data_IF_150910398818
#
_entry.id   IF_150910398818
#
_cell.length_a   1.000
_cell.length_b   1.000
_cell.length_c   1.000
_cell.angle_alpha   90.00
_cell.angle_beta   90.00
_cell.angle_gamma   90.00
#
_symmetry.space_group_name_H-M   'P 1'
#
loop_
_entity.id
_entity.type
_entity.pdbx_description
1 polymer ?
#
# COMPACT_ATOMS: atom_id res chain seq x y z
N UNK A 1 25.07 43.12 -68.26
CA UNK A 1 23.81 43.53 -68.31
C UNK A 1 23.07 43.06 -67.52
N UNK A 2 22.61 43.71 -66.09
CA UNK A 2 21.11 43.12 -65.82
C UNK A 2 20.86 41.74 -65.04
N UNK A 3 21.21 41.91 -63.35
CA UNK A 3 20.43 41.65 -62.39
C UNK A 3 19.37 40.62 -62.60
N UNK A 4 19.21 39.85 -61.26
CA UNK A 4 18.17 39.54 -60.67
C UNK A 4 18.56 38.38 -59.59
N UNK A 5 18.91 39.20 -58.52
CA UNK A 5 18.32 39.18 -57.05
C UNK A 5 17.22 37.92 -57.23
N UNK A 6 17.71 36.74 -56.38
CA UNK A 6 17.20 36.17 -55.80
C UNK A 6 17.30 35.29 -54.36
N UNK A 7 16.35 36.55 -53.85
CA UNK A 7 16.82 36.73 -52.32
C UNK A 7 15.85 35.22 -51.49
N UNK A 8 16.69 34.45 -50.71
CA UNK A 8 16.55 33.64 -49.75
C UNK A 8 17.30 32.99 -49.47
N UNK A 9 17.69 32.63 -48.22
CA UNK A 9 17.38 32.20 -47.23
C UNK A 9 17.97 32.36 -45.85
N UNK A 10 17.86 33.24 -44.72
CA UNK A 10 18.63 33.01 -43.38
C UNK A 10 17.57 32.97 -42.64
N UNK A 11 17.55 31.95 -41.73
CA UNK A 11 17.63 32.11 -40.03
C UNK A 11 18.48 30.81 -39.98
N UNK A 12 20.11 31.06 -39.90
CA UNK A 12 20.59 30.76 -38.37
C UNK A 12 19.60 29.82 -37.83
N UNK A 13 20.58 28.45 -37.80
CA UNK A 13 20.60 27.12 -36.62
C UNK A 13 20.57 27.74 -35.21
N UNK A 14 19.87 27.92 -34.86
CA UNK A 14 19.29 27.92 -33.56
C UNK A 14 19.16 26.75 -32.94
N UNK A 15 19.74 26.12 -32.77
CA UNK A 15 20.24 25.11 -32.04
C UNK A 15 19.46 25.02 -30.42
N UNK A 16 18.33 25.45 -30.19
CA UNK A 16 17.66 25.67 -29.30
C UNK A 16 17.76 24.09 -28.50
N UNK A 17 18.66 23.68 -27.73
CA UNK A 17 18.89 22.78 -26.41
C UNK A 17 17.00 22.76 -25.93
N UNK A 18 16.98 21.39 -26.84
CA UNK A 18 15.60 21.24 -26.25
C UNK A 18 15.99 20.41 -24.70
N UNK A 19 16.10 21.26 -24.21
CA UNK A 19 15.97 20.26 -22.63
C UNK A 19 14.80 19.75 -22.39
N UNK A 20 15.16 17.79 -22.89
CA UNK A 20 14.08 17.54 -22.45
C UNK A 20 13.89 17.34 -20.88
N UNK A 21 12.91 18.33 -20.60
CA UNK A 21 12.49 17.90 -18.95
C UNK A 21 11.67 16.40 -19.03
N UNK A 22 12.29 15.91 -18.23
CA UNK A 22 11.57 14.26 -17.69
C UNK A 22 10.32 14.96 -17.40
N UNK A 23 9.49 14.25 -17.71
CA UNK A 23 8.37 14.77 -17.45
C UNK A 23 7.84 13.18 -15.96
N UNK A 24 7.63 14.59 -15.19
CA UNK A 24 7.59 13.92 -13.64
C UNK A 24 6.23 13.22 -13.89
N UNK A 25 5.79 12.09 -14.27
CA UNK A 25 4.71 10.95 -14.09
C UNK A 25 4.21 10.91 -12.67
N UNK A 26 3.24 10.96 -12.64
CA UNK A 26 2.64 10.53 -11.02
C UNK A 26 2.47 8.65 -10.95
N UNK A 27 3.16 8.54 -9.98
CA UNK A 27 3.54 7.10 -9.64
C UNK A 27 1.94 5.97 -9.82
N UNK A 28 1.82 5.17 -10.09
CA UNK A 28 0.91 4.72 -11.09
C UNK A 28 0.13 3.70 -8.89
N UNK A 29 0.90 3.80 -8.42
CA UNK A 29 0.72 3.28 -7.04
C UNK A 29 1.02 4.36 -6.03
N UNK A 30 0.59 5.75 -5.96
CA UNK A 30 1.33 6.76 -4.87
C UNK A 30 1.64 5.93 -3.34
N UNK A 31 2.58 6.12 -2.89
CA UNK A 31 2.97 5.89 -1.12
C UNK A 31 1.83 6.59 -1.04
N UNK A 32 1.85 6.08 0.43
CA UNK A 32 1.04 6.83 1.73
C UNK A 32 1.39 6.20 3.02
N UNK A 33 1.32 7.17 4.11
CA UNK A 33 1.80 6.83 5.33
C UNK A 33 0.61 7.43 6.28
N UNK A 34 0.31 6.69 7.26
CA UNK A 34 -0.35 7.03 8.47
C UNK A 34 0.15 6.94 9.55
N UNK A 35 0.37 7.90 10.94
CA UNK A 35 0.35 7.63 12.05
C UNK A 35 -0.87 7.90 12.90
N UNK A 36 -1.33 7.06 13.88
CA UNK A 36 -2.28 7.12 14.29
C UNK A 36 -1.73 6.67 15.89
N UNK A 37 -2.26 7.39 16.66
CA UNK A 37 -2.39 7.23 18.19
C UNK A 37 -3.69 6.71 18.70
N UNK A 38 -3.56 5.21 19.26
CA UNK A 38 -4.29 4.49 20.15
C UNK A 38 -4.24 4.14 21.26
N UNK A 39 -4.86 4.86 22.50
CA UNK A 39 -4.23 4.79 23.87
C UNK A 39 -3.14 5.62 23.68
N UNK A 40 -1.78 4.93 24.12
CA UNK A 40 -0.89 5.54 24.34
C UNK A 40 0.50 4.70 23.46
N UNK A 41 0.00 3.98 22.40
CA UNK A 41 0.17 3.28 21.53
C UNK A 41 0.35 4.28 20.31
N UNK A 42 1.68 4.37 19.73
CA UNK A 42 1.46 4.92 18.32
C UNK A 42 1.53 3.68 17.32
N UNK A 43 0.75 3.94 16.26
CA UNK A 43 0.74 2.62 15.09
C UNK A 43 0.82 3.63 13.78
N UNK A 44 1.65 3.31 13.18
CA UNK A 44 2.09 3.53 11.74
C UNK A 44 2.05 2.69 10.80
N UNK A 45 1.74 3.44 9.61
CA UNK A 45 1.65 2.12 8.50
C UNK A 45 1.85 3.10 7.10
N UNK A 46 3.11 2.19 6.35
CA UNK A 46 3.23 3.30 5.41
C UNK A 46 3.48 2.20 4.04
N UNK A 47 2.64 2.27 3.23
CA UNK A 47 2.60 1.27 1.95
C UNK A 47 2.35 2.08 0.89
N UNK A 48 2.02 1.29 -0.47
CA UNK A 48 2.09 2.07 -1.81
C UNK A 48 0.31 1.77 -2.19
N UNK A 49 -0.19 2.62 -2.36
CA UNK A 49 -1.80 2.25 -2.59
C UNK A 49 -2.54 1.94 -4.19
N UNK A 50 -2.50 0.80 -4.72
CA UNK A 50 -3.01 0.53 -5.66
C UNK A 50 -4.45 0.96 -5.84
N UNK A 51 -4.95 0.89 -7.13
CA UNK A 51 -6.50 1.40 -7.85
C UNK A 51 -7.14 -0.02 -8.67
N UNK A 52 -8.79 0.17 -8.33
CA UNK A 52 -9.12 -0.92 -9.40
C UNK A 52 -9.15 -0.59 -10.98
N UNK A 53 -8.85 0.90 -11.45
CA UNK A 53 -8.79 1.16 -12.70
C UNK A 53 -10.26 0.21 -13.36
N UNK A 54 -11.24 0.16 -12.89
CA UNK A 54 -12.66 -0.50 -13.57
C UNK A 54 -12.60 -2.33 -13.65
N UNK A 55 -11.36 -2.72 -12.85
CA UNK A 55 -10.63 -3.90 -13.07
C UNK A 55 -11.64 -4.67 -11.53
N UNK A 56 -11.80 -6.06 -11.30
CA UNK A 56 -11.97 -6.72 -10.19
C UNK A 56 -10.63 -6.74 -9.62
N UNK A 57 -10.66 -6.89 -7.72
CA UNK A 57 -9.73 -6.81 -6.91
C UNK A 57 -9.23 -8.53 -6.83
N UNK A 58 -10.52 -9.69 -6.76
CA UNK A 58 -10.35 -10.85 -6.60
C UNK A 58 -11.13 -11.37 -7.56
N UNK A 59 -11.04 -12.84 -8.36
CA UNK A 59 -9.58 -12.94 -8.52
C UNK A 59 -9.11 -12.32 -9.48
N UNK A 60 -9.30 -11.44 -10.33
CA UNK A 60 -8.42 -10.77 -11.50
C UNK A 60 -7.09 -10.13 -11.58
N UNK A 61 -7.20 -9.87 -10.73
CA UNK A 61 -5.88 -8.45 -10.11
C UNK A 61 -5.07 -9.68 -8.62
N UNK A 62 -5.70 -10.61 -8.44
CA UNK A 62 -5.16 -10.80 -6.87
C UNK A 62 -6.00 -12.37 -7.02
N UNK A 63 -5.09 -13.58 -6.93
CA UNK A 63 -5.90 -15.13 -6.77
C UNK A 63 -5.96 -15.23 -5.11
N UNK A 64 -7.25 -15.64 -4.87
CA UNK A 64 -7.55 -16.25 -3.77
C UNK A 64 -6.55 -17.22 -2.87
N UNK A 65 -6.44 -17.28 -1.67
CA UNK A 65 -5.25 -18.18 -1.14
C UNK A 65 -4.07 -17.93 -1.70
N UNK A 66 -3.55 -16.50 -2.16
CA UNK A 66 -2.22 -16.23 -2.76
C UNK A 66 -1.44 -15.10 -1.57
N UNK A 67 -0.43 -15.34 -1.27
CA UNK A 67 0.18 -14.59 -0.41
C UNK A 67 0.09 -12.73 -1.48
N UNK A 68 -0.03 -11.90 -0.21
CA UNK A 68 -0.16 -10.65 -0.79
C UNK A 68 1.05 -9.67 -0.43
N UNK A 69 1.25 -8.52 -0.76
CA UNK A 69 2.36 -7.73 -0.12
C UNK A 69 1.00 -6.66 0.36
N UNK A 70 -0.12 -6.79 0.55
CA UNK A 70 -0.97 -5.81 0.94
C UNK A 70 -1.08 -4.33 0.71
N UNK A 71 -0.57 -4.29 -0.74
CA UNK A 71 -0.52 -2.84 -1.09
C UNK A 71 0.49 -3.32 -2.71
N UNK A 72 0.91 -2.55 -2.95
CA UNK A 72 2.14 -1.92 -4.51
C UNK A 72 3.71 -1.84 -4.45
N UNK A 73 4.05 -1.77 -4.86
CA UNK A 73 5.53 -1.59 -5.22
C UNK A 73 6.39 -2.76 -4.34
N UNK A 74 6.22 -2.61 -2.90
CA UNK A 74 6.89 -2.79 -1.83
C UNK A 74 5.69 -3.79 -0.81
N UNK A 75 6.19 -4.72 0.03
CA UNK A 75 5.51 -5.02 1.38
C UNK A 75 5.02 -3.49 1.93
N UNK A 76 4.01 -4.00 2.71
CA UNK A 76 3.39 -2.83 3.59
C UNK A 76 4.01 -2.81 5.15
N UNK A 77 4.19 -1.50 5.34
CA UNK A 77 5.18 -1.45 6.57
C UNK A 77 3.85 -1.32 7.87
N UNK A 78 4.27 -1.97 8.50
CA UNK A 78 3.08 -1.25 9.85
C UNK A 78 3.91 -1.40 11.23
N UNK A 79 4.45 -0.45 12.13
CA UNK A 79 5.12 -0.29 12.89
C UNK A 79 3.91 0.28 14.27
N UNK A 80 4.49 -0.74 15.61
CA UNK A 80 4.11 -0.15 16.97
C UNK A 80 5.04 -0.01 17.40
N UNK A 81 5.09 0.60 18.41
CA UNK A 81 5.83 2.14 19.60
C UNK A 81 5.77 1.52 21.06
N UNK A 82 4.86 0.41 20.81
CA UNK A 82 4.50 -0.84 22.33
C UNK A 82 3.89 -1.87 21.52
N UNK A 83 3.95 -3.12 22.93
CA UNK A 83 3.51 -4.38 22.57
C UNK A 83 2.05 -3.81 22.72
N UNK A 84 1.51 -5.16 21.19
CA UNK A 84 0.36 -4.95 21.24
C UNK A 84 -0.68 -6.37 21.12
N UNK A 85 -1.75 -6.44 21.38
CA UNK A 85 -2.58 -7.75 20.92
C UNK A 85 -3.66 -7.57 19.46
N UNK A 86 -3.21 -8.71 18.89
CA UNK A 86 -3.41 -8.36 17.31
C UNK A 86 -4.26 -10.03 17.27
N UNK A 87 -6.25 -9.90 16.82
CA UNK A 87 -6.78 -10.57 17.16
C UNK A 87 -6.54 -11.53 18.82
N UNK A 88 -6.52 -10.82 19.35
CA UNK A 88 -6.12 -11.78 20.98
C UNK A 88 -4.46 -12.32 21.36
N UNK A 89 -3.71 -12.36 19.74
CA UNK A 89 -2.61 -12.85 20.26
C UNK A 89 -1.78 -11.78 20.22
N UNK A 90 -0.39 -11.94 21.15
CA UNK A 90 0.67 -11.14 21.37
C UNK A 90 1.76 -10.79 20.27
N UNK A 91 1.82 -9.74 20.20
CA UNK A 91 2.93 -9.03 19.27
C UNK A 91 3.86 -7.98 20.07
N UNK A 92 4.93 -8.19 19.85
CA UNK A 92 5.93 -7.16 20.52
C UNK A 92 6.11 -5.88 19.42
N UNK A 93 6.49 -4.94 20.60
CA UNK A 93 6.82 -3.62 19.47
C UNK A 93 7.72 -3.70 19.18
N UNK A 94 7.05 -3.44 17.24
CA UNK A 94 8.45 -3.39 16.04
C UNK A 94 7.69 -2.77 15.07
N UNK A 95 8.33 -3.10 14.16
CA UNK A 95 8.46 -2.91 12.67
C UNK A 95 8.05 -4.51 11.89
N UNK A 96 7.01 -4.57 11.27
CA UNK A 96 6.87 -5.29 10.59
C UNK A 96 6.38 -5.13 8.89
N UNK A 97 6.53 -5.91 8.15
CA UNK A 97 6.35 -6.34 6.73
C UNK A 97 4.80 -7.29 6.90
N UNK A 98 3.49 -6.44 6.53
CA UNK A 98 2.30 -7.15 6.48
C UNK A 98 2.15 -7.69 5.44
N UNK A 99 1.75 -8.46 5.37
CA UNK A 99 1.49 -9.62 4.27
C UNK A 99 0.00 -10.29 4.28
N UNK A 100 -1.13 -10.59 3.31
CA UNK A 100 -1.99 -10.77 4.01
C UNK A 100 -1.92 -12.01 2.78
N UNK A 101 -2.69 -12.81 3.26
CA UNK A 101 -3.30 -14.12 2.40
C UNK A 101 -4.89 -14.12 2.00
N UNK A 102 -5.53 -13.53 1.08
CA UNK A 102 -6.54 -13.08 1.00
C UNK A 102 -7.64 -14.28 0.55
N UNK A 103 -8.88 -14.50 1.17
CA UNK A 103 -9.83 -15.97 1.19
C UNK A 103 -10.97 -15.07 1.06
N UNK A 104 -12.18 -15.51 0.01
CA UNK A 104 -13.86 -15.18 0.39
C UNK A 104 -14.36 -14.85 1.26
N UNK A 105 -14.41 -15.75 2.40
CA UNK A 105 -14.98 -15.65 3.60
C UNK A 105 -13.82 -14.65 5.00
N UNK A 106 -12.57 -15.09 4.75
CA UNK A 106 -11.38 -14.42 5.83
C UNK A 106 -10.03 -14.36 4.95
N UNK A 107 -9.37 -13.31 5.66
CA UNK A 107 -8.06 -13.05 5.27
C UNK A 107 -7.47 -13.88 6.12
N UNK A 108 -5.69 -15.13 5.96
CA UNK A 108 -4.70 -14.88 6.65
C UNK A 108 -3.85 -13.37 6.90
N UNK A 109 -3.39 -12.93 7.83
CA UNK A 109 -3.10 -11.46 8.05
C UNK A 109 -1.87 -11.87 8.75
N UNK A 110 -0.22 -11.51 8.36
CA UNK A 110 0.18 -11.92 8.54
C UNK A 110 1.84 -11.20 8.72
N UNK A 111 2.33 -11.08 10.24
CA UNK A 111 3.26 -9.71 10.70
C UNK A 111 4.56 -10.08 10.59
N UNK A 112 5.56 -10.37 9.41
CA UNK A 112 7.04 -10.89 9.69
C UNK A 112 8.16 -9.17 10.03
N UNK A 113 8.86 -9.70 11.05
CA UNK A 113 10.21 -8.67 11.00
C UNK A 113 10.52 -7.95 10.00
N UNK A 114 10.05 -6.58 9.93
CA UNK A 114 10.45 -5.93 8.79
C UNK A 114 12.06 -5.68 8.40
N UNK A 115 12.43 -6.14 7.21
CA UNK A 115 13.45 -6.47 6.12
C UNK A 115 13.17 -5.52 4.94
N UNK A 116 14.42 -4.68 4.75
CA UNK A 116 14.35 -4.51 2.84
C UNK A 116 14.93 -5.13 2.11
N UNK A 117 13.74 -6.03 1.69
CA UNK A 117 14.17 -6.97 1.25
C UNK A 117 12.81 -7.25 0.15
N UNK A 118 12.77 -8.12 -0.97
CA UNK A 118 11.76 -8.05 -1.89
C UNK A 118 10.75 -8.87 -1.24
N UNK A 119 9.45 -8.63 -1.52
CA UNK A 119 8.38 -9.51 -1.12
C UNK A 119 8.57 -11.03 -1.12
N UNK A 120 9.12 -11.88 -2.20
CA UNK A 120 9.08 -13.21 -2.13
C UNK A 120 9.76 -13.64 -1.14
N UNK A 121 10.94 -12.78 0.28
CA UNK A 121 11.87 -12.99 0.95
C UNK A 121 10.95 -13.25 1.97
N UNK A 122 9.54 -12.73 2.27
CA UNK A 122 9.10 -13.05 3.49
C UNK A 122 8.39 -14.38 4.34
N UNK A 123 7.70 -15.31 2.34
CA UNK A 123 6.80 -16.24 2.53
C UNK A 123 7.86 -17.67 2.29
N UNK A 124 9.02 -17.30 2.30
CA UNK A 124 10.48 -18.60 3.19
C UNK A 124 10.65 -18.80 4.29
N UNK A 125 9.87 -17.35 5.20
CA UNK A 125 10.21 -17.18 6.52
C UNK A 125 9.17 -17.15 7.37
N UNK A 126 9.35 -18.09 8.74
CA UNK A 126 8.07 -17.62 9.75
C UNK A 126 7.90 -16.44 10.12
N UNK A 127 6.34 -16.47 10.30
CA UNK A 127 5.95 -14.81 10.72
C UNK A 127 6.00 -14.92 11.95
N UNK A 128 6.13 -13.56 12.48
CA UNK A 128 6.43 -13.14 13.91
C UNK A 128 4.92 -13.47 14.62
N UNK A 129 4.08 -13.32 13.46
CA UNK A 129 2.33 -13.71 14.05
C UNK A 129 1.88 -13.78 12.53
N UNK A 130 0.77 -14.85 13.17
CA UNK A 130 -0.28 -15.22 11.90
C UNK A 130 -1.70 -15.50 12.78
N UNK A 131 -2.93 -14.16 12.31
CA UNK A 131 -3.95 -14.23 12.54
C UNK A 131 -4.99 -14.51 11.25
N UNK A 132 -6.19 -14.79 11.72
CA UNK A 132 -6.87 -14.45 10.67
C UNK A 132 -8.46 -13.44 11.24
N UNK A 133 -8.72 -12.56 9.98
CA UNK A 133 -9.74 -11.90 9.90
C UNK A 133 -10.78 -12.26 9.42
N UNK A 134 -12.33 -12.24 9.47
CA UNK A 134 -13.27 -12.22 8.34
C UNK A 134 -13.27 -11.00 7.67
N UNK A 135 -13.12 -11.35 6.20
CA UNK A 135 -13.64 -10.66 5.02
C UNK A 135 -15.42 -10.05 4.67
N UNK A 136 -15.40 -9.02 4.85
CA UNK A 136 -17.01 -8.21 5.19
C UNK A 136 -17.07 -7.72 3.64
N UNK A 137 -18.40 -8.16 3.05
CA UNK A 137 -18.88 -7.18 1.54
C UNK A 137 -19.20 -5.67 2.29
N UNK A 138 -19.04 -4.65 1.67
CA UNK A 138 -18.90 -3.16 1.65
C UNK A 138 -19.86 -2.56 1.01
N UNK A 139 -21.34 -1.93 1.02
CA UNK A 139 -22.18 -1.58 -0.28
C UNK A 139 -21.23 -0.31 -0.67
N UNK A 140 -20.37 0.54 -0.43
CA UNK A 140 -19.82 1.28 -0.65
C UNK A 140 -18.15 0.75 -1.83
N UNK A 141 -17.97 1.25 -2.83
CA UNK A 141 -16.95 0.39 -3.65
C UNK A 141 -15.87 1.54 -3.42
N UNK A 142 -14.71 0.89 -2.67
CA UNK A 142 -13.07 1.86 -3.12
C UNK A 142 -12.30 1.89 -3.71
N UNK A 143 -12.58 2.37 -4.89
CA UNK A 143 -11.26 2.52 -6.04
C UNK A 143 -9.89 2.53 -5.14
N UNK A 144 -8.97 3.09 -4.46
CA UNK A 144 -7.83 2.88 -3.91
C UNK A 144 -7.43 2.73 -2.35
N UNK A 145 -6.96 1.65 -2.60
CA UNK A 145 -6.88 0.68 -1.67
C UNK A 145 -6.04 1.50 -0.37
N UNK A 146 -7.18 1.64 0.56
CA UNK A 146 -7.01 2.09 2.20
C UNK A 146 -6.69 1.02 2.93
N UNK A 147 -5.85 1.14 3.90
CA UNK A 147 -5.45 1.07 5.47
C UNK A 147 -5.74 2.13 6.06
N UNK A 148 -6.14 2.15 6.96
CA UNK A 148 -6.43 2.97 8.16
C UNK A 148 -6.58 2.25 9.57
N UNK A 149 -6.63 3.13 10.95
CA UNK A 149 -6.55 2.58 12.35
C UNK A 149 -7.48 3.41 12.83
N UNK A 150 -8.87 2.50 12.63
CA UNK A 150 -10.54 2.90 13.13
C UNK A 150 -11.10 2.43 14.72
N UNK A 151 -12.05 2.57 14.81
CA UNK A 151 -12.70 2.02 16.43
C UNK A 151 -11.78 2.55 17.55
N UNK A 152 -11.34 3.74 17.86
CA UNK A 152 -10.38 4.08 18.84
C UNK A 152 -10.84 4.30 19.88
N UNK A 153 -10.22 3.44 21.06
CA UNK A 153 -11.18 3.65 22.97
C UNK A 153 -9.52 3.44 23.28
N UNK A 154 -9.71 3.45 24.56
CA UNK A 154 -8.43 3.85 25.44
C UNK A 154 -7.41 2.43 25.45
N UNK A 155 -8.30 1.52 24.85
CA UNK A 155 -7.30 -0.05 25.41
C UNK A 155 -7.63 -0.85 24.05
N UNK A 156 -7.93 -0.08 22.55
CA UNK A 156 -8.11 -1.04 21.81
C UNK A 156 -8.42 -0.19 20.14
N UNK A 157 -7.69 -0.73 19.30
CA UNK A 157 -7.86 0.02 17.85
C UNK A 157 -8.88 -0.95 16.87
N UNK A 158 -8.76 -0.63 15.84
CA UNK A 158 -8.80 -1.73 14.78
C UNK A 158 -7.76 -1.16 13.34
N UNK A 159 -7.24 -2.55 12.99
CA UNK A 159 -6.20 -2.03 11.72
C UNK A 159 -7.43 -2.02 10.34
N UNK A 160 -7.96 -1.02 9.87
CA UNK A 160 -8.96 -1.34 8.81
C UNK A 160 -8.22 -1.82 7.23
N UNK A 161 -8.63 -2.48 6.73
CA UNK A 161 -8.19 -2.79 5.24
C UNK A 161 -9.30 -2.46 4.53
N UNK A 162 -9.41 -1.68 3.42
CA UNK A 162 -10.67 -1.87 2.23
C UNK A 162 -10.34 -1.70 1.13
N UNK A 163 -10.44 -2.39 0.02
CA UNK A 163 -10.77 -2.16 -0.92
C UNK A 163 -12.22 -2.96 -1.76
N UNK A 164 -12.34 -2.15 -2.78
CA UNK A 164 -13.73 -2.10 -3.63
C UNK A 164 -14.57 -2.37 -2.58
N UNK A 165 -15.22 -3.25 -2.63
CA UNK A 165 -16.51 -3.57 -1.57
C UNK A 165 -16.03 -4.94 -0.47
N UNK A 166 -14.51 -4.79 -0.34
CA UNK A 166 -14.28 -5.69 0.77
C UNK A 166 -14.02 -5.28 1.63
N UNK A 167 -14.31 -5.13 3.03
CA UNK A 167 -13.67 -4.52 4.41
C UNK A 167 -12.91 -6.27 5.15
N UNK A 168 -11.64 -5.53 5.85
CA UNK A 168 -11.16 -6.57 6.90
C UNK A 168 -10.56 -5.88 7.91
N UNK A 169 -11.63 -5.69 9.03
CA UNK A 169 -10.84 -4.95 10.48
C UNK A 169 -10.21 -6.23 11.19
N UNK A 170 -9.11 -5.64 11.52
CA UNK A 170 -7.84 -6.17 12.71
C UNK A 170 -7.90 -6.04 14.04
N UNK A 171 -8.74 -6.74 14.59
CA UNK A 171 -8.82 -6.32 16.35
C UNK A 171 -6.93 -5.73 16.50
N UNK A 172 -7.13 -4.78 17.06
CA UNK A 172 -5.91 -4.68 18.06
C UNK A 172 -6.12 -4.46 19.71
N UNK A 173 -5.35 -4.86 20.44
CA UNK A 173 -5.60 -4.21 22.01
C UNK A 173 -3.87 -3.59 22.05
N UNK A 174 -4.77 -2.27 22.58
CA UNK A 174 -3.22 -1.41 22.94
C UNK A 174 -3.23 -1.09 24.05
N UNK A 175 -2.11 -0.33 24.61
CA UNK A 175 -1.99 0.52 26.02
C UNK A 175 -2.37 1.56 26.46
#
# INVERSE_FOLDING_TARGET
MKKLFTLLLVPAFLLGSLSLMAQDSPSPSPSSKLVQMAGTTEITVEYSRPSLKGRTIFPDMHKYGEFWRTGANAATKVSFSKDVMVEGKSLAAGTYALLTKPGMESWGIYFYPFAENGFNTYTSKDPALMVTSAAQKIDCEVETFLIDVGNLRDDSATLDLVWGNTYVGVKLGVK
#
